data_IF_122392142521
#
_entry.id   IF_122392142521
#
_cell.length_a   1.000
_cell.length_b   1.000
_cell.length_c   1.000
_cell.angle_alpha   90.00
_cell.angle_beta   90.00
_cell.angle_gamma   90.00
#
_symmetry.space_group_name_H-M   'P 1'
#
loop_
_entity.id
_entity.type
_entity.pdbx_description
1 polymer ?
#
# COMPACT_ATOMS: atom_id res chain seq x y z
N UNK A 1 16.38 20.75 10.84
CA UNK A 1 16.94 20.15 10.03
C UNK A 1 16.48 18.61 10.65
N UNK A 2 15.41 17.71 9.82
CA UNK A 2 14.02 17.20 10.22
C UNK A 2 15.10 15.96 9.98
N UNK A 3 15.00 15.09 10.92
CA UNK A 3 15.47 13.63 10.67
C UNK A 3 15.37 12.21 10.07
N UNK A 4 14.04 12.89 9.36
CA UNK A 4 13.79 12.19 8.07
C UNK A 4 15.15 11.68 6.85
N UNK A 5 15.64 13.39 6.54
CA UNK A 5 16.76 13.24 5.13
C UNK A 5 17.80 12.63 5.71
N UNK A 6 18.38 12.28 6.92
CA UNK A 6 19.37 11.51 6.99
C UNK A 6 19.05 9.91 6.99
N UNK A 7 17.87 9.25 6.87
CA UNK A 7 17.72 7.91 7.04
C UNK A 7 17.49 7.82 5.27
N UNK A 8 16.54 8.91 4.63
CA UNK A 8 16.86 8.72 3.39
C UNK A 8 18.17 8.15 2.43
N UNK A 9 18.95 9.07 2.94
CA UNK A 9 20.56 8.81 2.33
C UNK A 9 21.01 8.05 2.57
N UNK A 10 20.74 7.33 4.09
CA UNK A 10 21.26 5.87 4.52
C UNK A 10 20.81 4.69 3.45
N UNK A 11 19.57 4.44 3.41
CA UNK A 11 19.08 3.59 2.60
C UNK A 11 19.05 3.70 0.93
N UNK A 12 19.70 5.21 0.54
CA UNK A 12 19.71 5.06 -1.18
C UNK A 12 21.40 4.72 -0.70
N UNK A 13 22.14 4.61 -0.35
CA UNK A 13 23.58 4.15 -0.59
C UNK A 13 23.63 2.67 0.02
N UNK A 14 22.55 2.36 0.73
CA UNK A 14 22.73 0.70 1.03
C UNK A 14 21.95 -0.30 -0.10
N UNK A 15 21.41 0.42 -0.67
CA UNK A 15 20.86 -0.13 -2.06
C UNK A 15 21.65 0.04 -3.28
N UNK A 16 22.50 1.00 -3.12
CA UNK A 16 23.38 1.14 -4.54
C UNK A 16 24.67 0.26 -3.86
N UNK A 17 24.82 -0.22 -3.13
CA UNK A 17 25.97 -0.74 -2.68
C UNK A 17 25.43 -2.49 -2.65
N UNK A 18 24.34 -3.37 -2.95
CA UNK A 18 23.91 -4.61 -2.48
C UNK A 18 23.51 -4.84 -4.01
N UNK A 19 24.64 -5.79 -4.24
CA UNK A 19 24.10 -6.73 -5.18
C UNK A 19 23.19 -7.66 -5.75
N UNK A 20 22.85 -8.67 -4.59
CA UNK A 20 22.23 -9.36 -4.51
C UNK A 20 20.39 -8.91 -4.16
N UNK A 21 19.73 -9.26 -4.85
CA UNK A 21 18.34 -8.60 -5.23
C UNK A 21 17.50 -8.57 -4.18
N UNK A 22 17.96 -9.92 -3.59
CA UNK A 22 17.08 -10.55 -2.17
C UNK A 22 17.43 -9.35 -0.89
N UNK A 23 18.44 -9.41 -0.89
CA UNK A 23 19.00 -8.51 0.33
C UNK A 23 18.59 -6.84 0.01
N UNK A 24 18.43 -6.61 -1.42
CA UNK A 24 17.75 -5.07 -1.74
C UNK A 24 15.90 -4.91 -1.29
N UNK A 25 15.35 -6.15 -1.66
CA UNK A 25 14.28 -6.19 -0.52
C UNK A 25 13.95 -6.44 0.64
N UNK A 26 15.01 -6.87 1.61
CA UNK A 26 14.98 -7.10 3.08
C UNK A 26 15.71 -5.86 3.88
N UNK A 27 16.30 -4.61 2.79
CA UNK A 27 16.95 -3.91 3.44
C UNK A 27 16.02 -2.26 2.83
N UNK A 28 14.53 -2.48 1.89
CA UNK A 28 13.58 -2.00 1.99
C UNK A 28 12.35 -2.30 2.56
N UNK A 29 12.39 -3.55 2.97
CA UNK A 29 11.62 -3.99 4.19
C UNK A 29 11.68 -3.92 5.38
N UNK A 30 13.08 -3.27 6.17
CA UNK A 30 13.36 -2.87 6.88
C UNK A 30 13.05 -1.29 7.43
N UNK A 31 13.56 -0.57 6.60
CA UNK A 31 13.58 0.75 6.45
C UNK A 31 12.25 1.51 6.13
N UNK A 32 11.21 1.08 5.12
CA UNK A 32 9.85 1.46 5.21
C UNK A 32 9.07 1.01 5.31
N UNK A 33 8.27 1.66 6.16
CA UNK A 33 7.02 1.26 6.93
C UNK A 33 6.05 0.36 6.15
N UNK A 34 5.60 -0.55 6.41
CA UNK A 34 4.96 -2.02 5.62
C UNK A 34 3.62 -1.45 5.39
N UNK A 35 2.73 -0.48 5.98
CA UNK A 35 1.80 0.56 4.65
C UNK A 35 1.61 0.91 4.15
N UNK A 36 3.06 1.29 3.37
CA UNK A 36 3.51 1.18 2.38
C UNK A 36 4.02 0.61 1.19
N UNK A 37 4.61 -0.28 1.72
CA UNK A 37 5.10 -2.04 1.20
C UNK A 37 3.91 -2.59 0.79
N UNK A 38 2.30 -2.79 1.45
CA UNK A 38 1.12 -3.08 1.07
C UNK A 38 0.60 -2.31 -0.05
N UNK A 39 0.84 -2.60 -0.81
CA UNK A 39 -0.61 -2.10 -2.04
C UNK A 39 -1.81 -2.29 -1.00
N UNK A 40 -2.84 -1.01 -0.92
CA UNK A 40 -3.66 -1.24 -0.33
C UNK A 40 -4.57 -2.01 -1.93
N UNK A 41 -4.89 -3.62 -1.44
CA UNK A 41 -5.49 -4.07 -2.35
C UNK A 41 -6.42 -3.82 -3.04
N UNK A 42 -7.09 -2.98 -3.83
CA UNK A 42 -8.26 -2.27 -4.30
C UNK A 42 -9.60 -3.00 -3.86
N UNK A 43 -9.47 -4.68 -3.96
CA UNK A 43 -10.55 -5.19 -2.98
C UNK A 43 -10.97 -5.33 -1.88
N UNK A 44 -9.94 -4.95 -1.26
CA UNK A 44 -10.07 -4.31 0.82
C UNK A 44 -10.56 -3.45 1.00
N UNK A 45 -10.47 -2.29 0.00
CA UNK A 45 -11.52 -0.95 -0.12
C UNK A 45 -12.66 -0.90 -0.53
N UNK A 46 -13.19 -1.97 -1.09
CA UNK A 46 -14.47 -2.08 -1.70
C UNK A 46 -15.48 -3.00 -0.70
N UNK A 47 -15.18 -2.62 0.47
CA UNK A 47 -15.87 -3.67 1.48
C UNK A 47 -16.83 -2.66 2.28
N UNK A 48 -17.54 -1.27 2.04
CA UNK A 48 -18.47 -1.08 2.52
C UNK A 48 -19.06 0.30 1.55
N UNK A 49 -19.17 0.20 0.45
CA UNK A 49 -19.75 0.89 -0.42
C UNK A 49 -21.26 0.42 -1.49
N UNK A 50 -21.47 -0.80 -1.11
CA UNK A 50 -22.47 -1.56 -2.38
C UNK A 50 -23.74 -1.65 -1.45
N UNK A 51 -24.44 -0.25 -1.79
CA UNK A 51 -25.45 -0.02 -1.79
C UNK A 51 -26.65 -1.37 -2.80
N UNK A 52 -27.23 -2.16 -1.37
CA UNK A 52 -28.19 -2.70 -1.72
C UNK A 52 -29.53 -2.62 -2.01
N UNK A 53 -29.66 -2.69 -3.43
CA UNK A 53 -31.23 -1.58 -3.90
C UNK A 53 -32.60 -3.18 -4.07
N UNK A 54 -33.40 -2.77 -3.38
CA UNK A 54 -34.28 -3.72 -3.74
C UNK A 54 -35.59 -3.38 -4.72
N UNK A 55 -35.03 -4.14 -5.79
CA UNK A 55 -36.04 -4.11 -6.87
C UNK A 55 -37.18 -4.23 -6.81
N UNK A 56 -37.67 -5.34 -6.03
CA UNK A 56 -39.46 -5.29 -6.07
C UNK A 56 -39.79 -3.96 -5.01
N UNK A 57 -39.38 -2.93 -4.74
CA UNK A 57 -39.67 -1.50 -4.15
C UNK A 57 -40.43 -0.77 -5.53
N UNK A 58 -39.58 -1.19 -6.57
CA UNK A 58 -40.49 -0.16 -7.96
C UNK A 58 -41.31 -1.21 -8.90
N UNK A 59 -41.51 -2.53 -8.73
CA UNK A 59 -42.52 -3.04 -9.65
C UNK A 59 -43.86 -2.97 -9.55
N UNK A 60 -44.65 -1.72 -8.60
CA UNK A 60 -45.94 -1.38 -8.03
C UNK A 60 -46.28 -0.12 -8.69
N UNK A 61 -46.20 -0.16 -10.42
CA UNK A 61 -47.33 0.63 -11.18
C UNK A 61 -47.53 -0.39 -12.66
N UNK A 62 -48.99 -0.61 -12.52
CA UNK A 62 -49.35 -1.27 -13.61
C UNK A 62 -50.79 -0.05 -13.72
#
# INVERSE_FOLDING_TARGET
MTGLGLRRGRLKKAIEKEANPLKVLAILRRNVPQAILELPDPARQAGHDRREVILSEYLLHD
#
